data_IF_733269949216
#
_entry.id   IF_733269949216
#
_cell.length_a   1.000
_cell.length_b   1.000
_cell.length_c   1.000
_cell.angle_alpha   90.00
_cell.angle_beta   90.00
_cell.angle_gamma   90.00
#
_symmetry.space_group_name_H-M   'P 1'
#
loop_
_entity.id
_entity.type
_entity.pdbx_description
1 polymer ?
#
# COMPACT_ATOMS: atom_id res chain seq x y z
N UNK A 1 -37.26 -23.71 16.70
CA UNK A 1 -36.89 -22.52 16.18
C UNK A 1 -36.13 -21.17 16.61
N UNK A 2 -36.31 -21.17 18.02
CA UNK A 2 -35.07 -20.11 18.53
C UNK A 2 -33.24 -20.71 18.24
N UNK A 3 -32.88 -21.58 17.93
CA UNK A 3 -31.68 -22.14 18.07
C UNK A 3 -31.29 -21.96 16.18
N UNK A 4 -32.14 -21.94 14.97
CA UNK A 4 -32.00 -21.40 13.79
C UNK A 4 -31.44 -19.98 13.40
N UNK A 5 -32.18 -19.33 14.62
CA UNK A 5 -31.75 -17.39 14.21
C UNK A 5 -30.31 -17.23 14.86
N UNK A 6 -30.05 -17.67 15.69
CA UNK A 6 -28.59 -17.93 16.43
C UNK A 6 -27.50 -18.37 15.46
N UNK A 7 -27.43 -19.13 14.55
CA UNK A 7 -26.89 -20.03 13.37
C UNK A 7 -26.58 -18.74 12.33
N UNK A 8 -27.69 -18.20 12.01
CA UNK A 8 -27.60 -16.88 11.21
C UNK A 8 -27.03 -16.07 11.28
N UNK A 9 -26.82 -15.76 13.04
CA UNK A 9 -26.14 -14.25 13.29
C UNK A 9 -24.41 -14.27 13.27
N UNK A 10 -24.01 -15.57 13.43
CA UNK A 10 -23.21 -15.93 13.51
C UNK A 10 -22.02 -15.74 12.03
N UNK A 11 -22.92 -16.65 10.91
CA UNK A 11 -22.65 -16.64 9.78
C UNK A 11 -22.26 -15.08 9.09
N UNK A 12 -23.35 -14.15 9.47
CA UNK A 12 -23.05 -12.66 9.24
C UNK A 12 -21.76 -12.12 9.87
N UNK A 13 -21.41 -12.51 11.16
CA UNK A 13 -20.02 -11.85 11.52
C UNK A 13 -19.02 -12.53 10.88
N UNK A 14 -19.13 -13.84 10.75
CA UNK A 14 -18.10 -14.34 10.26
C UNK A 14 -17.34 -13.43 8.85
N UNK A 15 -18.68 -13.53 7.75
CA UNK A 15 -18.49 -12.71 6.56
C UNK A 15 -17.82 -11.32 6.36
N UNK A 16 -18.64 -10.49 7.80
CA UNK A 16 -17.71 -9.15 7.96
C UNK A 16 -16.14 -9.03 8.54
N UNK A 17 -15.96 -10.07 9.06
CA UNK A 17 -14.84 -10.33 9.86
C UNK A 17 -13.70 -10.81 8.51
N UNK A 18 -14.23 -11.50 7.43
CA UNK A 18 -13.34 -11.74 6.07
C UNK A 18 -13.32 -10.71 5.20
N UNK A 19 -13.98 -9.43 5.13
CA UNK A 19 -13.57 -8.41 4.52
C UNK A 19 -12.31 -7.51 5.49
N UNK A 20 -12.53 -7.29 6.05
CA UNK A 20 -11.89 -6.63 7.21
C UNK A 20 -10.41 -7.08 7.21
N UNK A 21 -10.36 -8.29 7.09
CA UNK A 21 -8.91 -8.83 7.20
C UNK A 21 -8.32 -9.02 5.67
N UNK A 22 -8.88 -8.78 4.59
CA UNK A 22 -8.56 -8.49 3.73
C UNK A 22 -8.18 -6.99 3.12
N UNK A 23 -8.46 -6.60 3.51
CA UNK A 23 -8.77 -4.72 2.93
C UNK A 23 -7.19 -4.21 3.72
N UNK A 24 -6.89 -3.16 2.90
CA UNK A 24 -5.68 -3.02 3.54
C UNK A 24 -5.84 -1.01 3.15
N UNK A 25 -6.42 -0.63 4.05
CA UNK A 25 -6.52 0.79 3.63
C UNK A 25 -5.67 1.89 3.90
N UNK A 26 -4.94 0.99 4.68
CA UNK A 26 -3.65 2.36 5.09
C UNK A 26 -2.24 2.25 4.44
N UNK A 27 -2.02 0.69 3.23
CA UNK A 27 -1.84 0.64 2.13
C UNK A 27 -1.70 0.99 0.90
N UNK A 28 -3.37 1.49 0.77
CA UNK A 28 -4.03 2.19 -0.41
C UNK A 28 -3.72 3.66 -0.43
N UNK A 29 -4.17 4.11 1.41
CA UNK A 29 -3.63 5.64 1.31
C UNK A 29 -2.24 6.00 1.12
N UNK A 30 -1.49 5.22 1.94
CA UNK A 30 0.01 5.47 1.33
C UNK A 30 0.57 5.39 0.15
N UNK A 31 -0.23 4.11 -0.99
CA UNK A 31 0.01 3.88 -2.42
C UNK A 31 -0.11 5.74 -2.97
N UNK A 32 -1.62 5.99 -2.23
CA UNK A 32 -2.09 7.52 -2.94
C UNK A 32 -1.22 8.76 -2.80
N UNK A 33 -0.91 8.70 -2.01
CA UNK A 33 0.49 9.73 -1.22
C UNK A 33 1.71 10.18 -2.05
N UNK A 34 1.86 8.51 -2.40
CA UNK A 34 3.26 8.26 -2.96
C UNK A 34 3.31 8.57 -4.54
N UNK A 35 2.02 8.45 -5.34
CA UNK A 35 1.68 8.70 -6.21
C UNK A 35 1.83 10.06 -6.25
N UNK A 36 0.61 11.14 -5.35
CA UNK A 36 1.21 12.29 -5.57
C UNK A 36 2.55 13.17 -5.68
N UNK A 37 3.26 12.31 -4.52
CA UNK A 37 4.69 13.07 -4.08
C UNK A 37 5.47 12.98 -5.44
N UNK A 38 5.06 11.82 -6.23
CA UNK A 38 6.27 11.70 -7.65
C UNK A 38 5.57 12.60 -8.24
N UNK A 39 4.13 12.83 -8.39
CA UNK A 39 4.07 13.93 -9.44
C UNK A 39 4.10 15.17 -9.68
N UNK A 40 4.14 15.46 -8.45
CA UNK A 40 4.60 16.58 -7.83
C UNK A 40 6.03 17.03 -8.16
N UNK A 41 6.85 16.22 -7.47
CA UNK A 41 8.30 15.79 -7.40
C UNK A 41 8.91 16.21 -9.42
N UNK A 42 8.18 14.88 -10.53
CA UNK A 42 8.29 15.51 -11.54
C UNK A 42 7.80 17.10 -12.25
N UNK A 43 6.53 17.56 -11.62
CA UNK A 43 6.49 18.44 -12.05
C UNK A 43 6.85 19.87 -11.66
N UNK A 44 7.66 19.72 -10.68
CA UNK A 44 8.71 20.98 -9.78
C UNK A 44 10.36 20.50 -10.67
N UNK A 45 10.92 19.24 -11.04
CA UNK A 45 12.10 19.47 -11.35
C UNK A 45 13.19 18.36 -10.59
N UNK A 46 12.16 17.64 -9.22
CA UNK A 46 12.99 17.46 -7.88
C UNK A 46 12.99 15.83 -7.97
N UNK A 47 12.80 15.41 -8.92
CA UNK A 47 12.58 14.21 -9.56
C UNK A 47 12.81 14.39 -11.26
N UNK A 48 14.27 13.61 -11.22
CA UNK A 48 14.15 13.18 -12.99
C UNK A 48 13.48 12.21 -13.58
N UNK A 49 13.16 12.03 -14.59
CA UNK A 49 12.68 10.95 -15.23
C UNK A 49 12.96 9.50 -14.83
N UNK A 50 14.40 9.28 -14.85
CA UNK A 50 14.66 8.24 -14.63
C UNK A 50 14.53 7.46 -13.08
N UNK A 51 14.54 8.75 -12.18
CA UNK A 51 14.07 8.79 -10.81
C UNK A 51 12.61 8.29 -10.48
N UNK A 52 11.72 8.92 -11.30
CA UNK A 52 10.04 8.88 -11.23
C UNK A 52 9.72 7.44 -11.72
N UNK A 53 10.60 7.15 -12.75
CA UNK A 53 10.03 5.91 -13.68
C UNK A 53 10.53 4.32 -12.67
N UNK A 54 11.56 4.62 -11.52
CA UNK A 54 12.22 3.84 -10.61
C UNK A 54 11.35 3.46 -9.59
N UNK A 55 10.31 4.96 -8.83
CA UNK A 55 9.89 5.20 -8.02
C UNK A 55 8.27 4.41 -8.15
N UNK A 56 7.62 4.63 -9.80
CA UNK A 56 6.81 4.27 -10.08
C UNK A 56 6.39 2.46 -10.21
N UNK A 57 7.99 2.38 -10.98
CA UNK A 57 8.84 0.43 -11.08
C UNK A 57 7.94 -0.12 -9.26
N UNK A 58 8.53 0.81 -8.26
CA UNK A 58 8.74 0.41 -6.99
C UNK A 58 7.04 0.08 -6.36
N UNK A 59 6.34 1.35 -7.11
CA UNK A 59 4.31 1.15 -6.67
C UNK A 59 4.12 -0.18 -7.23
N UNK A 60 4.51 -0.19 -8.37
CA UNK A 60 3.98 -1.49 -9.19
C UNK A 60 4.28 -2.62 -8.42
N UNK A 61 5.65 -2.91 -7.60
CA UNK A 61 5.94 -3.71 -7.01
C UNK A 61 5.35 -4.40 -6.07
N UNK A 62 5.39 -3.14 -5.17
CA UNK A 62 4.13 -2.72 -3.97
C UNK A 62 3.09 -3.30 -3.91
N UNK A 63 2.37 -2.85 -5.39
CA UNK A 63 0.96 -3.24 -5.81
C UNK A 63 0.84 -4.98 -5.67
N UNK A 64 1.55 -5.68 -6.59
CA UNK A 64 1.97 -7.14 -7.06
C UNK A 64 2.19 -8.00 -5.88
N UNK A 65 2.90 -7.05 -4.45
CA UNK A 65 3.21 -7.92 -3.31
C UNK A 65 1.71 -7.96 -2.60
N UNK A 66 1.05 -6.55 -2.14
CA UNK A 66 -0.32 -6.37 -2.04
C UNK A 66 -1.59 -7.49 -2.75
N UNK A 67 -1.53 -7.68 -3.86
CA UNK A 67 -2.07 -8.99 -4.51
C UNK A 67 -2.23 -10.14 -4.34
N UNK A 68 -0.85 -10.53 -4.28
CA UNK A 68 -0.37 -11.49 -3.84
C UNK A 68 -1.06 -12.03 -2.25
N UNK A 69 -0.83 -10.97 -1.23
CA UNK A 69 -0.88 -11.28 -0.11
C UNK A 69 -2.50 -11.26 0.18
N UNK A 70 -3.00 -10.62 -0.77
CA UNK A 70 -4.84 -10.58 -0.63
C UNK A 70 -5.00 -12.05 -1.17
N UNK A 71 -4.35 -12.91 -2.05
CA UNK A 71 -4.86 -13.70 -2.86
C UNK A 71 -5.61 -14.84 -2.13
N UNK A 72 -5.04 -15.20 -1.15
CA UNK A 72 -5.59 -16.18 -0.15
C UNK A 72 -6.86 -16.12 0.89
N UNK A 73 -7.48 -14.51 0.87
CA UNK A 73 -8.56 -14.01 1.34
C UNK A 73 -7.97 -12.96 2.93
N UNK A 74 -7.13 -13.44 3.40
CA UNK A 74 -6.76 -13.00 4.28
C UNK A 74 -5.16 -11.98 4.06
N UNK A 75 -4.80 -11.17 4.64
CA UNK A 75 -3.16 -10.09 4.82
C UNK A 75 -3.34 -10.29 6.12
N UNK A 76 -2.41 -11.23 6.85
CA UNK A 76 -1.64 -11.69 8.11
C UNK A 76 -1.27 -10.53 8.70
N UNK A 77 -0.98 -10.21 9.95
CA UNK A 77 0.14 -8.98 10.39
C UNK A 77 1.55 -8.78 9.68
N UNK A 78 1.69 -10.12 9.69
CA UNK A 78 3.34 -10.19 8.69
C UNK A 78 3.58 -9.37 7.56
N UNK A 79 2.22 -9.85 6.52
CA UNK A 79 2.11 -9.45 5.17
C UNK A 79 2.07 -7.80 5.21
N UNK A 80 1.29 -7.77 6.36
CA UNK A 80 0.95 -6.08 6.54
C UNK A 80 2.50 -5.71 7.05
N UNK A 81 2.86 -5.51 7.71
CA UNK A 81 4.41 -5.44 8.43
C UNK A 81 5.28 -5.43 6.87
N UNK A 82 5.02 -6.40 6.20
CA UNK A 82 6.26 -6.42 5.05
C UNK A 82 5.48 -5.42 3.67
N UNK A 83 4.43 -5.19 3.49
CA UNK A 83 3.67 -4.08 3.11
C UNK A 83 4.03 -2.99 3.55
N UNK A 84 4.27 -2.51 5.06
CA UNK A 84 4.62 -1.61 5.49
C UNK A 84 6.02 -0.70 5.12
N UNK A 85 7.08 -1.63 5.43
CA UNK A 85 8.34 -2.10 4.76
C UNK A 85 8.59 -1.36 3.55
N UNK A 86 8.08 -1.90 2.55
CA UNK A 86 8.37 -2.04 1.21
C UNK A 86 7.74 -0.62 1.23
N UNK A 87 6.93 0.15 1.36
CA UNK A 87 6.26 1.53 1.13
C UNK A 87 7.26 2.13 2.12
N UNK A 88 7.92 2.20 3.11
CA UNK A 88 8.70 3.19 4.05
C UNK A 88 9.68 3.17 3.07
N UNK A 89 10.50 1.94 2.46
CA UNK A 89 11.80 2.53 1.84
C UNK A 89 11.62 3.52 0.27
N UNK A 90 10.11 2.98 -0.08
CA UNK A 90 9.66 3.86 -1.32
C UNK A 90 9.77 5.01 -1.02
N UNK A 91 9.05 5.46 0.08
CA UNK A 91 8.96 7.19 0.30
C UNK A 91 10.10 7.31 0.99
N UNK A 92 11.14 6.73 1.68
CA UNK A 92 12.46 7.50 2.27
C UNK A 92 13.41 7.56 0.31
N UNK A 93 13.41 6.76 -0.39
CA UNK A 93 13.74 6.81 -1.82
C UNK A 93 13.54 7.86 -2.26
N UNK A 94 12.29 8.75 -2.08
CA UNK A 94 11.48 9.41 -3.03
C UNK A 94 12.10 10.63 -2.31
N UNK A 95 11.63 10.65 -1.09
CA UNK A 95 12.60 11.91 0.12
C UNK A 95 13.73 12.18 -0.71
N UNK A 96 14.79 11.42 -0.70
CA UNK A 96 16.24 11.20 -0.72
C UNK A 96 16.47 11.90 -2.33
N UNK A 97 15.48 10.84 -3.36
CA UNK A 97 15.58 11.78 -4.56
C UNK A 97 15.54 13.59 -4.67
N UNK A 98 14.23 13.61 -4.08
CA UNK A 98 14.38 15.45 -4.24
C UNK A 98 14.89 16.00 -3.29
N UNK A 99 15.79 15.63 -2.24
CA UNK A 99 16.49 16.33 -1.36
C UNK A 99 17.72 16.78 -1.78
N UNK A 100 18.50 15.62 -2.69
CA UNK A 100 19.74 15.32 -2.92
C UNK A 100 19.82 16.27 -4.17
N UNK A 101 18.62 16.26 -5.18
CA UNK A 101 18.63 17.46 -6.18
C UNK A 101 19.41 18.81 -5.91
N UNK A 102 18.75 19.54 -4.18
CA UNK A 102 18.65 20.66 -3.51
C UNK A 102 19.78 20.58 -3.03
N UNK A 103 20.50 19.73 -2.35
CA UNK A 103 21.99 19.62 -2.59
C UNK A 103 23.07 19.82 -3.56
N UNK A 104 22.76 18.99 -4.19
CA UNK A 104 23.73 19.48 -6.00
C UNK A 104 24.00 21.00 -6.26
N UNK A 105 22.60 21.79 -6.10
CA UNK A 105 22.38 22.98 -6.80
C UNK A 105 22.81 24.46 -5.69
#
# INVERSE_FOLDING_TARGET
>A
MKKILFSSLIALCFALSASAQTATPKVDAREQEQKIRIQQGVQSGELTKKEAAKARANQRNIKQAEAKAKSDGVVTPAERARLDAKQDKASKRIYKNKHDRQERN
#
